data_IF_945188322342
#
_entry.id   IF_945188322342
#
_cell.length_a   1.000
_cell.length_b   1.000
_cell.length_c   1.000
_cell.angle_alpha   90.00
_cell.angle_beta   90.00
_cell.angle_gamma   90.00
#
_symmetry.space_group_name_H-M   'P 1'
#
loop_
_entity.id
_entity.type
_entity.pdbx_description
1 polymer ?
#
# COMPACT_ATOMS: atom_id res chain seq x y z
N UNK A 1 30.35 23.92 -0.91
CA UNK A 1 28.92 23.26 -0.24
C UNK A 1 28.90 22.10 0.19
N UNK A 2 29.21 21.41 1.02
CA UNK A 2 29.19 19.56 0.90
C UNK A 2 27.53 19.20 1.62
N UNK A 3 26.73 19.13 1.13
CA UNK A 3 25.37 18.63 1.50
C UNK A 3 25.80 17.58 1.92
N UNK A 4 25.56 17.43 4.22
CA UNK A 4 25.08 16.55 5.03
C UNK A 4 24.41 15.38 4.10
N UNK A 5 25.30 14.64 4.14
CA UNK A 5 24.32 13.67 3.75
C UNK A 5 23.64 12.71 5.06
N UNK A 6 22.43 12.82 5.16
CA UNK A 6 21.42 12.71 6.13
C UNK A 6 22.03 11.03 6.27
N UNK A 7 21.80 9.92 6.56
CA UNK A 7 22.18 8.71 6.36
C UNK A 7 20.98 7.97 6.99
N UNK A 8 20.24 7.71 5.71
CA UNK A 8 18.97 6.71 5.82
C UNK A 8 18.92 5.07 6.57
N UNK A 9 20.33 4.88 6.14
CA UNK A 9 20.64 3.45 6.60
C UNK A 9 20.14 3.12 8.18
N UNK A 10 20.40 4.10 9.27
CA UNK A 10 19.58 3.72 10.60
C UNK A 10 18.24 4.04 10.66
N UNK A 11 17.39 4.52 9.69
CA UNK A 11 15.83 4.71 9.95
C UNK A 11 15.28 3.50 9.35
N UNK A 12 15.76 3.16 8.76
CA UNK A 12 14.79 1.89 7.75
C UNK A 12 14.73 1.04 8.00
N UNK A 13 15.15 0.53 9.61
CA UNK A 13 15.00 -0.63 10.01
C UNK A 13 13.74 -0.35 11.25
N UNK A 14 13.55 1.11 11.59
CA UNK A 14 12.52 1.71 12.58
C UNK A 14 11.40 1.56 11.53
N UNK A 15 11.39 2.19 10.55
CA UNK A 15 10.76 2.56 9.73
C UNK A 15 9.60 0.90 9.22
N UNK A 16 10.71 -0.18 8.80
CA UNK A 16 10.09 -1.48 8.26
C UNK A 16 9.40 -2.08 10.13
N UNK A 17 9.87 -1.55 10.63
CA UNK A 17 9.10 -2.16 12.00
C UNK A 17 8.05 -1.53 12.50
N UNK A 18 7.78 -0.38 12.19
CA UNK A 18 6.58 0.59 12.27
C UNK A 18 5.46 0.45 11.18
N UNK A 19 6.10 -0.05 10.37
CA UNK A 19 4.63 -0.66 8.89
C UNK A 19 4.62 -2.19 9.70
N UNK A 20 5.28 -2.64 9.86
CA UNK A 20 5.10 -3.94 10.16
C UNK A 20 4.07 -4.13 11.52
N UNK A 21 3.80 -3.54 12.37
CA UNK A 21 2.82 -3.11 13.88
C UNK A 21 2.20 -2.38 13.05
N UNK A 22 1.69 -1.66 12.48
CA UNK A 22 0.78 -1.22 11.72
C UNK A 22 -0.36 -2.07 11.03
N UNK A 23 0.51 -2.90 9.87
CA UNK A 23 0.09 -4.12 9.51
C UNK A 23 -0.32 -5.41 10.19
N UNK A 24 -0.12 -5.20 11.13
CA UNK A 24 -0.42 -6.88 11.99
C UNK A 24 -1.40 -5.98 13.06
N UNK A 25 -1.67 -4.49 13.40
CA UNK A 25 -2.92 -4.08 13.87
C UNK A 25 -4.11 -4.12 12.62
N UNK A 26 -3.73 -3.81 11.76
CA UNK A 26 -4.77 -3.66 10.70
C UNK A 26 -5.16 -5.43 10.44
N UNK A 27 -4.28 -5.99 10.20
CA UNK A 27 -4.79 -7.91 10.34
C UNK A 27 -5.52 -8.41 11.24
N UNK A 28 -5.14 -7.46 12.39
CA UNK A 28 -5.59 -8.15 14.04
C UNK A 28 -7.80 -7.52 13.67
N UNK A 29 -7.82 -6.45 13.48
CA UNK A 29 -9.19 -5.61 13.28
C UNK A 29 -9.85 -6.00 12.08
N UNK A 30 -9.34 -6.61 10.78
CA UNK A 30 -9.96 -7.30 10.16
C UNK A 30 -10.51 -8.69 10.42
N UNK A 31 -9.65 -9.31 11.09
CA UNK A 31 -9.85 -11.01 11.93
C UNK A 31 -11.09 -10.49 12.48
N UNK A 32 -10.97 -9.45 13.49
CA UNK A 32 -12.12 -9.18 14.71
C UNK A 32 -13.12 -8.69 14.19
N UNK A 33 -13.25 -7.66 13.01
CA UNK A 33 -14.07 -7.69 12.15
C UNK A 33 -14.85 -8.55 11.55
N UNK A 34 -14.46 -9.58 11.22
CA UNK A 34 -14.93 -10.72 10.48
C UNK A 34 -15.83 -11.57 11.44
N UNK A 35 -15.26 -11.38 12.63
CA UNK A 35 -15.68 -12.64 13.62
C UNK A 35 -17.09 -12.30 14.03
N UNK A 36 -17.22 -10.71 14.30
CA UNK A 36 -18.21 -9.84 15.17
C UNK A 36 -18.89 -9.43 13.73
N UNK A 37 -18.97 -9.03 12.62
CA UNK A 37 -19.71 -8.80 11.69
C UNK A 37 -19.14 -9.74 10.33
N UNK A 38 -19.59 -11.25 9.89
CA UNK A 38 -18.98 -11.79 8.26
C UNK A 38 -19.68 -10.94 7.54
N UNK A 39 -18.75 -10.49 6.33
CA UNK A 39 -19.32 -9.80 4.94
C UNK A 39 -20.44 -10.99 4.71
N UNK A 40 -21.12 -10.15 4.17
CA UNK A 40 -22.38 -10.72 3.28
C UNK A 40 -21.95 -11.98 2.56
N UNK A 41 -22.14 -13.24 2.52
CA UNK A 41 -20.61 -14.06 2.61
C UNK A 41 -20.98 -14.58 0.62
N UNK A 42 -22.62 -13.84 0.36
CA UNK A 42 -23.16 -14.24 -0.71
C UNK A 42 -22.83 -13.30 -2.26
N UNK A 43 -22.47 -11.77 -1.71
CA UNK A 43 -22.24 -11.20 -2.65
C UNK A 43 -20.55 -11.23 -3.42
N UNK A 44 -20.72 -10.95 -4.57
CA UNK A 44 -19.61 -11.20 -5.50
C UNK A 44 -18.94 -9.52 -5.22
N UNK A 45 -17.77 -9.53 -5.60
CA UNK A 45 -17.05 -8.53 -5.82
C UNK A 45 -17.21 -8.01 -6.96
N UNK A 46 -17.47 -5.95 -7.10
CA UNK A 46 -17.70 -4.96 -7.95
C UNK A 46 -16.45 -5.43 -9.06
N UNK A 47 -15.31 -5.54 -8.40
CA UNK A 47 -14.08 -4.90 -8.56
C UNK A 47 -13.40 -6.84 -9.79
N UNK A 48 -13.67 -7.47 -8.72
CA UNK A 48 -13.56 -8.81 -9.36
C UNK A 48 -14.62 -9.85 -9.36
N UNK A 49 -15.84 -9.67 -10.22
CA UNK A 49 -16.98 -10.51 -10.10
C UNK A 49 -17.02 -11.75 -10.17
N UNK A 50 -16.41 -12.47 -10.48
CA UNK A 50 -15.74 -14.07 -10.03
C UNK A 50 -15.40 -14.49 -8.63
N UNK A 51 -15.08 -13.68 -7.66
CA UNK A 51 -14.46 -13.87 -6.27
C UNK A 51 -15.53 -13.11 -5.71
N UNK A 52 -15.79 -14.23 -4.15
CA UNK A 52 -16.51 -13.37 -3.34
C UNK A 52 -16.01 -12.67 -2.36
N UNK A 53 -17.13 -11.72 -1.74
CA UNK A 53 -16.05 -10.89 -0.94
C UNK A 53 -15.51 -11.22 0.34
N UNK A 54 -15.82 -12.90 1.21
CA UNK A 54 -14.84 -13.54 1.57
C UNK A 54 -13.58 -13.79 1.56
N UNK A 55 -13.84 -14.13 0.09
CA UNK A 55 -12.18 -14.70 -0.11
C UNK A 55 -11.40 -13.53 -0.55
N UNK A 56 -12.06 -12.14 -1.05
CA UNK A 56 -11.37 -11.26 -1.13
C UNK A 56 -10.84 -10.42 0.23
N UNK A 57 -11.86 -10.72 1.62
CA UNK A 57 -11.15 -10.43 3.02
C UNK A 57 -10.27 -11.02 3.30
N UNK A 58 -10.55 -12.28 2.93
CA UNK A 58 -9.23 -13.43 3.25
C UNK A 58 -7.43 -13.15 2.53
N UNK A 59 -8.00 -12.98 1.96
CA UNK A 59 -7.02 -12.65 1.08
C UNK A 59 -5.77 -11.09 1.17
N UNK A 60 -6.93 -10.75 1.74
CA UNK A 60 -6.53 -9.21 2.20
C UNK A 60 -6.09 -9.35 3.72
N UNK A 61 -6.52 -9.95 4.64
CA UNK A 61 -5.67 -10.30 5.87
C UNK A 61 -4.32 -10.98 5.82
N UNK A 62 -4.51 -12.20 4.75
CA UNK A 62 -3.37 -12.65 4.81
C UNK A 62 -1.97 -11.90 4.14
N UNK A 63 -2.44 -11.25 3.11
CA UNK A 63 -1.65 -9.83 2.65
C UNK A 63 -0.78 -9.31 3.83
N UNK A 64 -1.46 -8.62 4.44
CA UNK A 64 -1.31 -7.87 5.88
C UNK A 64 -0.01 -8.47 6.30
N UNK A 65 -0.66 -9.62 6.94
CA UNK A 65 0.38 -11.01 7.67
C UNK A 65 1.86 -11.15 6.88
N UNK A 66 1.31 -11.29 5.48
CA UNK A 66 2.47 -12.01 4.87
C UNK A 66 3.17 -10.64 4.68
N UNK A 67 3.14 -9.39 4.56
CA UNK A 67 3.84 -8.38 4.33
C UNK A 67 4.75 -7.74 5.61
N UNK A 68 3.87 -8.23 7.03
CA UNK A 68 4.03 -7.96 7.92
C UNK A 68 5.56 -8.56 8.05
N UNK A 69 5.02 -9.91 8.13
CA UNK A 69 6.67 -11.39 8.40
C UNK A 69 7.52 -10.88 7.47
N UNK A 70 7.10 -10.22 6.11
CA UNK A 70 8.31 -9.86 5.34
C UNK A 70 9.28 -8.85 6.03
N UNK A 71 8.55 -7.72 6.15
CA UNK A 71 8.90 -6.48 6.92
C UNK A 71 9.75 -6.79 8.26
N UNK A 72 9.19 -7.94 8.82
CA UNK A 72 10.26 -8.06 10.23
C UNK A 72 11.25 -9.02 9.45
N UNK A 73 10.85 -9.80 9.22
CA UNK A 73 12.52 -11.19 8.35
C UNK A 73 13.04 -9.98 7.69
N UNK A 74 13.01 -9.40 6.78
CA UNK A 74 13.96 -8.81 5.97
C UNK A 74 14.21 -7.15 6.16
N UNK A 75 14.03 -7.11 7.94
CA UNK A 75 14.50 -5.40 7.90
C UNK A 75 15.56 -5.10 8.27
N UNK A 76 15.27 -4.10 7.39
CA UNK A 76 16.67 -3.27 7.02
C UNK A 76 16.88 -3.64 5.80
N UNK A 77 16.52 -4.31 5.03
CA UNK A 77 17.12 -5.04 4.04
C UNK A 77 15.99 -4.44 2.77
N UNK A 78 16.04 -4.91 1.49
CA UNK A 78 15.99 -4.40 0.25
C UNK A 78 14.52 -5.07 0.41
N UNK A 79 14.67 -6.48 0.31
CA UNK A 79 13.48 -6.97 0.31
C UNK A 79 12.37 -6.70 1.03
N UNK A 80 12.07 -6.06 1.84
CA UNK A 80 11.39 -5.45 2.29
C UNK A 80 10.62 -3.92 2.62
N UNK A 81 11.42 -3.09 1.44
CA UNK A 81 10.88 -2.14 0.47
C UNK A 81 10.14 -2.31 -0.43
N UNK A 82 10.45 -3.46 -1.10
CA UNK A 82 10.15 -4.07 -2.39
C UNK A 82 8.87 -4.41 -1.71
N UNK A 83 8.62 -5.51 -1.02
CA UNK A 83 7.35 -5.60 -0.21
C UNK A 83 6.16 -4.45 -0.33
N UNK A 84 6.70 -3.95 0.64
CA UNK A 84 5.77 -2.65 0.99
C UNK A 84 5.84 -1.56 -0.49
N UNK A 85 6.38 -1.81 -1.37
CA UNK A 85 6.21 -0.83 -2.62
C UNK A 85 5.27 -1.42 -3.56
N UNK A 86 5.10 -2.94 -3.38
CA UNK A 86 4.21 -3.79 -4.12
C UNK A 86 2.87 -4.05 -3.26
N UNK A 87 3.02 -3.96 -1.80
CA UNK A 87 1.95 -4.31 -1.16
C UNK A 87 0.59 -2.40 -1.57
N UNK A 88 1.52 -1.35 -1.29
CA UNK A 88 0.86 -0.14 -1.66
C UNK A 88 0.64 -0.04 -2.74
N UNK A 89 1.12 -0.46 -3.82
CA UNK A 89 0.61 -0.53 -5.58
C UNK A 89 -0.58 -1.14 -5.66
N UNK A 90 -0.58 -2.58 -4.72
CA UNK A 90 -1.93 -2.67 -5.17
C UNK A 90 -3.01 -2.38 -4.26
N UNK A 91 -2.70 -1.87 -3.48
CA UNK A 91 -4.18 -1.11 -2.15
C UNK A 91 -4.36 0.25 -3.25
N UNK A 92 -3.07 0.78 -3.65
CA UNK A 92 -3.45 2.31 -4.88
C UNK A 92 -4.54 1.52 -6.12
N UNK A 93 -4.16 0.46 -6.67
CA UNK A 93 -4.84 -0.20 -7.65
C UNK A 93 -6.00 -0.38 -7.81
N UNK A 94 -6.14 -1.09 -6.14
CA UNK A 94 -7.69 -1.46 -6.22
C UNK A 94 -8.43 -0.58 -5.47
N UNK A 95 -7.95 0.48 -4.77
CA UNK A 95 -8.57 1.89 -4.49
C UNK A 95 -9.41 2.92 -5.70
N UNK A 96 -8.40 2.39 -6.87
CA UNK A 96 -8.65 3.19 -8.14
C UNK A 96 -9.65 2.29 -8.83
N UNK A 97 -9.48 1.08 -8.93
CA UNK A 97 -10.46 0.03 -9.69
C UNK A 97 -12.21 -0.18 -8.78
N UNK A 98 -11.88 0.33 -7.36
CA UNK A 98 -13.39 0.22 -6.56
C UNK A 98 -13.98 1.61 -7.05
N UNK A 99 -12.96 3.07 -7.06
CA UNK A 99 -13.91 4.22 -7.79
C UNK A 99 -13.83 4.00 -9.52
N UNK A 100 -13.57 2.90 -10.16
CA UNK A 100 -13.62 3.05 -11.56
C UNK A 100 -15.65 2.36 -11.34
N UNK A 101 -15.40 1.02 -10.73
CA UNK A 101 -16.76 0.17 -11.21
C UNK A 101 -17.69 0.91 -10.34
N UNK A 102 -17.73 2.08 -9.76
CA UNK A 102 -19.12 2.52 -9.27
C UNK A 102 -19.28 2.38 -7.83
N UNK A 103 -18.00 1.11 -6.64
CA UNK A 103 -18.39 0.87 -5.87
C UNK A 103 -18.77 1.66 -4.67
N UNK A 104 -18.50 3.13 -4.39
CA UNK A 104 -18.68 3.99 -4.17
C UNK A 104 -20.10 4.71 -3.37
N UNK A 105 -21.30 4.51 -4.34
CA UNK A 105 -22.42 5.20 -4.46
C UNK A 105 -23.33 3.98 -4.07
N UNK A 106 -23.18 2.57 -4.01
CA UNK A 106 -24.22 1.77 -2.95
C UNK A 106 -23.10 0.62 -2.53
N UNK A 107 -22.81 1.02 -0.99
CA UNK A 107 -23.18 0.78 0.10
C UNK A 107 -22.41 -1.11 -0.17
N UNK A 108 -21.97 -1.71 -1.21
CA UNK A 108 -21.05 -2.91 -1.16
C UNK A 108 -20.35 -3.18 -0.19
N UNK A 109 -20.77 -4.01 1.01
CA UNK A 109 -20.62 -3.80 2.43
C UNK A 109 -18.99 -4.73 2.86
N UNK A 110 -18.16 -4.46 1.65
CA UNK A 110 -17.08 -4.67 1.39
C UNK A 110 -16.42 -2.84 2.12
N UNK A 111 -16.72 -2.59 2.35
CA UNK A 111 -16.68 -0.79 3.00
C UNK A 111 -17.03 -0.71 4.84
N UNK A 112 -17.50 -1.78 5.27
CA UNK A 112 -18.70 -1.50 6.20
C UNK A 112 -17.90 -2.27 7.30
N UNK A 113 -17.05 -2.80 7.57
CA UNK A 113 -16.30 -3.83 8.95
C UNK A 113 -15.99 -3.02 9.71
N UNK A 114 -14.85 -2.21 9.36
CA UNK A 114 -14.44 -1.36 10.70
C UNK A 114 -15.83 -0.40 11.13
N UNK A 115 -16.61 0.06 10.30
CA UNK A 115 -17.69 1.48 10.59
C UNK A 115 -18.40 0.31 11.63
N UNK A 116 -19.08 -0.98 11.22
CA UNK A 116 -19.74 -1.61 12.35
C UNK A 116 -19.17 -2.41 13.63
N UNK A 117 -18.04 -2.57 13.70
CA UNK A 117 -17.07 -2.64 14.62
C UNK A 117 -16.92 -1.33 15.70
N UNK A 118 -16.75 -0.19 14.88
CA UNK A 118 -15.73 1.19 15.85
C UNK A 118 -17.31 1.90 15.88
N UNK A 119 -18.27 2.30 15.36
CA UNK A 119 -19.58 2.95 14.89
C UNK A 119 -18.79 3.91 14.26
N UNK A 120 -18.15 4.12 13.84
CA UNK A 120 -17.48 5.09 12.84
C UNK A 120 -18.14 5.32 11.62
N UNK A 121 -18.32 6.30 10.93
CA UNK A 121 -18.47 6.30 9.70
C UNK A 121 -17.96 6.16 8.31
N UNK A 122 -18.79 6.23 7.09
CA UNK A 122 -17.66 5.42 5.69
C UNK A 122 -17.01 6.68 5.85
N UNK A 123 -17.00 7.79 6.15
CA UNK A 123 -16.22 9.01 5.89
C UNK A 123 -14.87 8.35 6.69
N UNK A 124 -15.09 8.37 7.80
CA UNK A 124 -13.87 8.27 8.93
C UNK A 124 -12.78 6.71 8.46
N UNK A 125 -13.45 5.91 7.91
CA UNK A 125 -13.07 4.56 7.46
C UNK A 125 -12.47 4.73 6.21
N UNK A 126 -12.96 5.18 5.15
CA UNK A 126 -12.37 5.75 4.05
C UNK A 126 -10.65 7.08 4.15
N UNK A 127 -11.23 8.02 5.52
CA UNK A 127 -10.08 8.53 5.80
C UNK A 127 -9.13 8.01 6.59
N UNK A 128 -9.01 7.08 7.64
CA UNK A 128 -8.49 6.27 8.12
C UNK A 128 -7.34 4.94 7.20
N UNK A 129 -8.23 4.71 6.18
CA UNK A 129 -7.34 3.75 5.40
C UNK A 129 -6.65 4.76 4.48
N UNK A 130 -6.98 6.16 4.22
CA UNK A 130 -6.04 7.13 3.57
C UNK A 130 -4.95 7.47 4.17
N UNK A 131 -5.34 7.59 5.35
CA UNK A 131 -3.78 8.11 6.39
C UNK A 131 -3.09 6.76 6.63
N UNK A 132 -3.62 5.59 7.08
CA UNK A 132 -2.51 4.51 6.53
C UNK A 132 -1.48 4.37 5.47
N UNK A 133 -2.26 5.01 4.46
CA UNK A 133 -2.13 4.78 2.85
C UNK A 133 -0.82 5.45 2.58
N UNK A 134 -1.13 7.03 3.32
CA UNK A 134 0.33 7.86 3.18
C UNK A 134 1.36 7.39 4.16
N UNK A 135 0.80 6.81 5.01
CA UNK A 135 2.08 6.46 5.91
C UNK A 135 3.28 5.00 5.44
N UNK A 136 2.45 4.06 5.23
CA UNK A 136 3.13 3.58 4.18
C UNK A 136 3.69 3.89 2.94
N UNK A 137 3.45 4.92 2.46
CA UNK A 137 3.93 5.38 0.69
C UNK A 137 5.10 6.33 2.06
N UNK A 138 5.24 7.10 2.76
CA UNK A 138 6.05 7.71 3.67
C UNK A 138 7.11 7.13 4.13
N UNK A 139 7.07 5.97 4.68
CA UNK A 139 7.95 4.39 5.18
C UNK A 139 8.77 4.46 3.89
N UNK A 140 8.22 3.95 2.60
CA UNK A 140 9.04 4.27 1.06
C UNK A 140 9.66 4.98 0.84
N UNK A 141 9.22 6.28 1.05
CA UNK A 141 10.39 7.47 0.15
C UNK A 141 11.73 7.15 -0.20
N UNK A 142 11.99 7.21 1.05
CA UNK A 142 14.03 7.28 1.30
C UNK A 142 14.50 6.12 0.15
N UNK A 143 13.73 5.42 -0.18
CA UNK A 143 14.44 4.28 -1.26
C UNK A 143 13.76 4.83 -2.74
N UNK A 144 12.99 5.33 -3.02
CA UNK A 144 12.33 5.99 -4.32
C UNK A 144 13.04 6.98 -4.19
N UNK A 145 13.53 7.77 -3.40
CA UNK A 145 14.60 9.30 -3.22
C UNK A 145 16.21 8.55 -4.08
N UNK A 146 16.69 7.51 -3.47
CA UNK A 146 17.70 6.91 -3.32
C UNK A 146 18.03 6.35 -4.56
N UNK A 147 17.08 5.54 -5.30
CA UNK A 147 16.92 5.15 -6.29
C UNK A 147 16.61 6.04 -7.43
N UNK A 148 16.41 7.13 -7.33
CA UNK A 148 15.94 8.01 -8.63
C UNK A 148 17.28 8.91 -8.79
N UNK A 149 17.92 8.89 -7.74
CA UNK A 149 19.22 10.06 -7.60
C UNK A 149 19.95 9.22 -8.29
N UNK A 150 20.71 7.25 -7.80
CA UNK A 150 21.49 6.75 -8.65
C UNK A 150 20.79 6.96 -10.20
N UNK A 151 19.75 6.28 -10.73
CA UNK A 151 18.91 6.50 -11.65
C UNK A 151 19.65 8.01 -12.99
N UNK A 152 19.25 9.24 -11.88
CA UNK A 152 19.75 10.20 -12.69
C UNK A 152 21.40 10.39 -12.77
N UNK A 153 22.42 9.90 -12.58
CA UNK A 153 23.57 9.72 -12.10
C UNK A 153 24.22 8.55 -13.08
N UNK A 154 23.16 7.72 -13.85
CA UNK A 154 23.59 6.67 -15.17
C UNK A 154 23.77 7.48 -16.30
N UNK A 155 25.28 7.46 -16.51
CA UNK A 155 25.17 8.48 -17.83
C UNK A 155 24.29 7.38 -19.28
N UNK A 156 24.68 6.64 -19.05
CA UNK A 156 23.62 6.22 -20.56
C UNK A 156 22.15 6.59 -20.23
N UNK A 157 21.65 7.15 -19.26
CA UNK A 157 19.80 7.64 -19.26
C UNK A 157 20.37 8.77 -19.61
N UNK A 158 20.94 9.99 -19.95
CA UNK A 158 21.61 11.28 -20.38
C UNK A 158 22.03 10.97 -21.42
N UNK A 159 22.47 9.95 -21.90
CA UNK A 159 22.53 9.60 -23.61
C UNK A 159 21.17 9.32 -24.20
N UNK A 160 20.50 8.35 -23.78
CA UNK A 160 19.26 8.52 -24.42
C UNK A 160 18.26 9.69 -24.37
N UNK A 161 18.37 10.46 -23.04
CA UNK A 161 17.17 11.23 -23.54
C UNK A 161 17.74 12.40 -24.13
N UNK A 162 18.89 13.17 -24.51
CA UNK A 162 19.52 13.65 -25.34
C UNK A 162 19.26 13.18 -27.11
N UNK A 163 19.21 11.99 -27.35
CA UNK A 163 18.30 11.87 -28.64
C UNK A 163 17.49 11.96 -28.58
N UNK A 164 16.15 11.63 -27.60
CA UNK A 164 14.92 11.68 -27.93
C UNK A 164 14.61 13.09 -27.69
N UNK A 165 15.39 14.19 -27.41
CA UNK A 165 15.30 15.70 -27.56
C UNK A 165 15.65 15.92 -28.88
N UNK A 166 16.49 15.75 -29.87
CA UNK A 166 16.65 16.24 -31.18
C UNK A 166 15.78 15.47 -32.09
N UNK A 167 14.40 14.76 -31.95
CA UNK A 167 14.14 14.11 -32.29
C UNK A 167 12.60 14.75 -32.53
N UNK A 168 12.34 15.84 -31.53
CA UNK A 168 11.24 16.79 -31.06
C UNK A 168 11.25 17.88 -31.99
N UNK A 169 12.65 18.70 -32.37
CA UNK A 169 13.11 19.76 -32.90
C UNK A 169 12.66 19.59 -34.50
N UNK A 170 12.89 18.70 -35.13
CA UNK A 170 12.45 18.76 -36.51
C UNK A 170 10.54 18.68 -36.53
#
# INVERSE_FOLDING_TARGET
MQAERVDFSQTRPVLHLLAAMVLTVLALMKVVAMVNNPPVGFLHSTVFPFVKNTVLYWASIMLDVATAAICLKLRGRDGADFSLLLFTSLMLWYKFAVYFTGGLVQGCGCLGALTSFLGLTESQENSASLGVLVLLVLCTLPRISSTATSAWASPGLMDTLRVVRMDVLV
#
